data_IF_211224435631
#
_entry.id   IF_211224435631
#
_cell.length_a   1.000
_cell.length_b   1.000
_cell.length_c   1.000
_cell.angle_alpha   90.00
_cell.angle_beta   90.00
_cell.angle_gamma   90.00
#
_symmetry.space_group_name_H-M   'P 1'
#
loop_
_entity.id
_entity.type
_entity.pdbx_description
1 polymer ?
#
# COMPACT_ATOMS: atom_id res chain seq x y z
N UNK A 1 -8.23 -9.08 -4.32
CA UNK A 1 -7.53 -9.72 -5.29
C UNK A 1 -8.58 -10.18 -6.23
N UNK A 2 -9.87 -9.81 -6.20
CA UNK A 2 -11.02 -10.41 -7.50
C UNK A 2 -10.82 -9.24 -8.31
N UNK A 3 -10.71 -8.22 -8.02
CA UNK A 3 -10.85 -6.81 -9.12
C UNK A 3 -9.01 -7.59 -9.94
N UNK A 4 -8.21 -6.94 -9.44
CA UNK A 4 -7.09 -7.21 -10.50
C UNK A 4 -6.54 -8.34 -11.12
N UNK A 5 -7.33 -9.44 -10.45
CA UNK A 5 -7.43 -10.93 -11.24
C UNK A 5 -8.31 -10.33 -12.47
N UNK A 6 -9.36 -10.08 -12.32
CA UNK A 6 -10.79 -9.57 -13.39
C UNK A 6 -9.82 -8.44 -14.37
N UNK A 7 -8.71 -7.63 -14.46
CA UNK A 7 -8.31 -6.38 -14.95
C UNK A 7 -7.13 -7.41 -15.70
N UNK A 8 -6.17 -8.61 -15.06
CA UNK A 8 -5.31 -8.98 -15.52
C UNK A 8 -5.71 -10.43 -16.98
N UNK A 9 -7.31 -10.83 -16.80
CA UNK A 9 -7.37 -11.90 -17.06
C UNK A 9 -8.48 -10.50 -18.58
N UNK A 10 -9.17 -9.81 -18.21
CA UNK A 10 -9.08 -8.34 -19.21
C UNK A 10 -7.92 -7.94 -20.75
N UNK A 11 -6.71 -7.55 -20.06
CA UNK A 11 -5.58 -7.66 -20.88
C UNK A 11 -5.03 -8.58 -21.12
N UNK A 12 -5.20 -9.51 -20.67
CA UNK A 12 -4.44 -11.24 -21.23
C UNK A 12 -5.90 -11.10 -22.81
N UNK A 13 -7.10 -11.16 -22.24
CA UNK A 13 -7.81 -11.56 -23.84
C UNK A 13 -7.60 -10.48 -24.72
N UNK A 14 -7.63 -8.86 -24.47
CA UNK A 14 -7.21 -8.30 -25.09
C UNK A 14 -5.81 -8.35 -26.03
N UNK A 15 -5.01 -8.26 -25.04
CA UNK A 15 -3.24 -8.98 -25.91
C UNK A 15 -3.67 -10.12 -27.06
N UNK A 16 -4.34 -11.06 -26.64
CA UNK A 16 -4.68 -12.38 -27.59
C UNK A 16 -5.28 -12.14 -28.75
N UNK A 17 -6.34 -11.02 -28.07
CA UNK A 17 -7.54 -10.72 -29.39
C UNK A 17 -6.36 -9.97 -30.60
N UNK A 18 -5.93 -8.68 -29.99
CA UNK A 18 -4.84 -8.09 -30.81
C UNK A 18 -3.80 -9.02 -31.57
N UNK A 19 -3.55 -10.21 -31.32
CA UNK A 19 -2.25 -11.04 -31.63
C UNK A 19 -2.65 -11.58 -32.65
N UNK A 20 -4.26 -12.25 -32.90
CA UNK A 20 -5.06 -12.81 -33.63
C UNK A 20 -5.41 -12.26 -34.46
N UNK A 21 -6.06 -10.35 -34.18
CA UNK A 21 -6.22 -9.90 -35.41
C UNK A 21 -4.86 -9.36 -36.32
N UNK A 22 -4.07 -9.57 -35.64
CA UNK A 22 -2.29 -9.23 -36.18
C UNK A 22 -2.09 -10.54 -36.94
N UNK A 23 -1.73 -11.53 -36.80
CA UNK A 23 -1.86 -13.27 -37.13
C UNK A 23 -2.75 -13.53 -38.50
N UNK A 24 -3.87 -13.17 -38.15
CA UNK A 24 -5.07 -13.50 -39.26
C UNK A 24 -4.37 -12.22 -40.33
N UNK A 25 -4.17 -10.82 -40.39
CA UNK A 25 -4.08 -9.77 -41.24
C UNK A 25 -2.67 -9.63 -41.84
N UNK A 26 -1.76 -10.43 -40.90
CA UNK A 26 -0.02 -10.20 -41.94
C UNK A 26 0.65 -11.57 -42.12
N UNK A 27 0.17 -12.75 -41.67
CA UNK A 27 0.46 -13.75 -41.42
C UNK A 27 -0.08 -14.99 -41.88
N UNK A 28 -0.35 -15.50 -43.09
CA UNK A 28 -0.91 -17.10 -43.08
C UNK A 28 -0.16 -18.01 -42.72
N UNK A 29 0.63 -17.94 -41.45
CA UNK A 29 1.47 -19.06 -41.30
C UNK A 29 0.97 -19.10 -39.36
N UNK A 30 1.06 -19.86 -39.20
CA UNK A 30 0.74 -20.35 -37.54
C UNK A 30 2.39 -20.40 -36.74
N UNK A 31 3.12 -20.43 -37.62
CA UNK A 31 4.07 -20.36 -36.64
C UNK A 31 4.58 -19.04 -36.10
N UNK A 32 4.47 -17.90 -36.77
CA UNK A 32 4.70 -16.43 -36.20
C UNK A 32 3.59 -16.08 -34.67
N UNK A 33 2.49 -16.65 -35.34
CA UNK A 33 1.63 -16.65 -33.76
C UNK A 33 2.05 -17.45 -32.62
N UNK A 34 2.50 -18.60 -32.74
CA UNK A 34 3.85 -19.24 -31.94
C UNK A 34 4.96 -18.52 -31.03
N UNK A 35 5.87 -17.92 -32.05
CA UNK A 35 6.80 -17.03 -31.77
C UNK A 35 6.48 -15.60 -30.89
N UNK A 36 5.01 -14.99 -31.13
CA UNK A 36 4.72 -13.76 -30.57
C UNK A 36 3.86 -14.27 -29.25
N UNK A 37 3.56 -15.52 -29.12
CA UNK A 37 3.10 -15.62 -27.72
C UNK A 37 4.19 -15.38 -26.82
N UNK A 38 5.06 -15.54 -25.95
CA UNK A 38 6.21 -15.55 -25.23
C UNK A 38 6.35 -14.18 -25.22
N UNK A 39 6.25 -13.03 -25.88
CA UNK A 39 6.89 -11.81 -26.41
C UNK A 39 5.24 -10.96 -25.28
N UNK A 40 4.06 -11.78 -25.58
CA UNK A 40 3.03 -11.39 -25.11
C UNK A 40 3.01 -11.27 -23.22
N UNK A 41 3.15 -12.59 -23.31
CA UNK A 41 3.44 -12.83 -21.90
C UNK A 41 4.54 -12.14 -20.87
N UNK A 42 5.54 -11.91 -21.37
CA UNK A 42 6.53 -10.77 -20.95
C UNK A 42 6.04 -9.67 -20.65
N UNK A 43 5.37 -8.74 -21.69
CA UNK A 43 4.76 -7.58 -21.75
C UNK A 43 3.57 -7.59 -20.91
N UNK A 44 2.59 -8.62 -20.36
CA UNK A 44 1.79 -8.55 -19.39
C UNK A 44 2.27 -8.95 -18.09
N UNK A 45 3.50 -9.50 -17.61
CA UNK A 45 3.90 -9.55 -16.75
C UNK A 45 4.80 -8.87 -16.25
N UNK A 46 5.32 -7.47 -17.28
CA UNK A 46 5.65 -5.92 -16.73
C UNK A 46 4.73 -5.50 -16.81
N UNK A 47 3.98 -5.37 -16.80
CA UNK A 47 2.34 -4.31 -16.74
C UNK A 47 2.15 -4.78 -15.72
N UNK A 48 1.81 -5.94 -15.00
CA UNK A 48 1.72 -6.32 -13.84
C UNK A 48 2.13 -5.68 -13.05
N UNK A 49 3.97 -6.19 -13.14
CA UNK A 49 4.51 -5.81 -11.65
C UNK A 49 4.93 -4.36 -11.98
N UNK A 50 4.75 -3.41 -12.81
CA UNK A 50 4.53 -2.01 -12.83
C UNK A 50 3.53 -1.11 -11.75
N UNK A 51 2.35 -2.28 -12.01
CA UNK A 51 0.71 -1.93 -11.06
C UNK A 51 0.66 -1.97 -9.86
N UNK A 52 1.43 -3.35 -9.49
CA UNK A 52 2.06 -3.51 -8.15
C UNK A 52 2.17 -2.38 -7.26
N UNK A 53 3.78 -2.40 -7.93
CA UNK A 53 4.63 -0.88 -7.56
C UNK A 53 3.89 0.12 -7.24
N UNK A 54 2.93 0.60 -8.23
CA UNK A 54 2.42 1.30 -7.88
C UNK A 54 1.40 1.56 -6.60
N UNK A 55 0.79 0.56 -6.59
CA UNK A 55 -0.52 0.02 -5.51
C UNK A 55 0.31 0.35 -4.09
N UNK A 56 1.77 -0.60 -3.95
CA UNK A 56 2.20 -0.40 -3.03
C UNK A 56 2.84 0.97 -2.74
N UNK A 57 3.28 1.76 -3.28
CA UNK A 57 3.59 3.26 -3.56
C UNK A 57 2.52 4.21 -3.07
N UNK A 58 1.37 3.75 -3.62
CA UNK A 58 0.03 4.44 -3.09
C UNK A 58 -0.53 4.50 -1.34
N UNK A 59 -0.01 2.62 -0.75
CA UNK A 59 -0.49 2.49 0.72
C UNK A 59 0.79 3.26 1.40
N UNK A 60 1.99 3.46 0.72
CA UNK A 60 2.94 4.03 1.60
C UNK A 60 2.84 5.56 1.69
N UNK A 61 2.42 6.03 0.77
CA UNK A 61 2.23 7.35 0.64
C UNK A 61 0.85 7.75 1.68
N UNK A 62 -0.32 7.13 1.74
CA UNK A 62 -1.45 7.31 2.19
C UNK A 62 -1.25 6.85 3.57
N UNK A 63 -0.27 6.24 3.90
CA UNK A 63 0.30 5.56 5.60
C UNK A 63 0.62 6.91 6.04
N UNK A 64 1.88 7.54 5.73
CA UNK A 64 2.52 8.84 5.97
C UNK A 64 1.48 9.78 6.31
N UNK A 65 0.53 9.59 5.02
CA UNK A 65 -0.55 10.48 5.59
C UNK A 65 -1.28 10.66 7.05
N UNK A 66 -1.77 9.30 6.99
CA UNK A 66 -2.24 8.92 8.64
C UNK A 66 -1.39 8.88 9.51
N UNK A 67 -0.24 8.62 9.31
CA UNK A 67 0.93 9.09 10.72
C UNK A 67 1.01 10.25 10.73
N UNK A 68 0.47 11.41 10.05
CA UNK A 68 0.16 12.48 10.05
C UNK A 68 -0.96 13.25 10.86
N UNK A 69 -1.99 12.46 10.66
CA UNK A 69 -3.43 12.82 11.61
C UNK A 69 -3.13 11.97 12.91
N UNK A 70 -2.17 10.62 12.87
CA UNK A 70 -1.72 10.11 14.48
C UNK A 70 -1.47 11.04 15.32
N UNK A 71 -0.28 11.75 14.56
CA UNK A 71 0.57 12.73 15.05
C UNK A 71 0.09 13.80 15.92
N UNK A 72 -0.89 14.47 14.71
CA UNK A 72 -1.86 15.55 15.35
C UNK A 72 -2.36 15.34 16.70
N UNK A 73 -3.38 13.83 16.71
CA UNK A 73 -3.72 13.58 17.57
C UNK A 73 -2.94 13.69 19.31
N UNK A 74 -1.80 12.34 18.75
CA UNK A 74 -0.72 12.94 20.16
C UNK A 74 -0.44 13.90 20.75
N UNK A 75 -0.27 14.96 19.62
CA UNK A 75 0.28 16.68 20.13
C UNK A 75 -1.19 17.26 21.00
N UNK A 76 -2.23 16.91 20.61
CA UNK A 76 -3.46 17.13 21.55
C UNK A 76 -3.77 16.37 22.78
N UNK A 77 -2.55 15.44 23.42
CA UNK A 77 -1.93 14.76 24.68
C UNK A 77 -3.40 13.82 24.64
N UNK A 78 -3.85 13.48 23.39
CA UNK A 78 -4.43 11.73 23.18
C UNK A 78 -3.54 10.80 23.28
N UNK A 79 -4.31 9.65 23.60
CA UNK A 79 -3.39 8.31 23.96
C UNK A 79 -3.60 8.61 22.45
N UNK A 80 -2.71 6.97 22.11
CA UNK A 80 -2.49 6.98 20.46
C UNK A 80 -3.59 6.09 20.00
N UNK A 81 -4.20 5.01 21.17
CA UNK A 81 -5.51 4.77 20.40
C UNK A 81 -6.70 5.51 20.14
N UNK A 82 -6.94 6.19 21.27
CA UNK A 82 -7.99 7.58 20.92
C UNK A 82 -7.01 8.32 19.86
N UNK A 83 -6.27 8.66 19.24
CA UNK A 83 -6.04 9.52 18.44
C UNK A 83 -6.12 8.52 16.84
N UNK A 84 -5.85 7.09 16.86
CA UNK A 84 -5.71 6.15 16.06
C UNK A 84 -7.71 6.26 15.57
N UNK A 85 -8.35 5.96 16.68
CA UNK A 85 -10.05 6.20 16.50
C UNK A 85 -10.54 7.71 15.98
N UNK A 86 -9.71 8.26 16.62
CA UNK A 86 -10.38 9.82 16.06
C UNK A 86 -10.13 10.52 14.56
N UNK A 87 -8.51 9.72 13.81
CA UNK A 87 -8.35 9.95 12.32
C UNK A 87 -8.93 8.99 11.82
N UNK A 88 -10.01 8.25 12.04
CA UNK A 88 -10.79 7.36 11.02
C UNK A 88 -11.47 8.13 10.33
N UNK A 89 -12.49 9.05 10.72
CA UNK A 89 -13.36 9.88 9.70
C UNK A 89 -12.66 10.45 8.89
N UNK A 90 -11.80 11.87 9.85
CA UNK A 90 -10.99 12.69 8.85
C UNK A 90 -9.77 12.31 7.97
N UNK A 91 -9.46 11.40 8.34
CA UNK A 91 -8.81 10.62 7.59
C UNK A 91 -9.51 10.36 5.91
N UNK A 92 -10.42 9.50 6.52
CA UNK A 92 -11.23 8.91 4.92
C UNK A 92 -11.99 10.02 4.40
N UNK A 93 -12.42 11.17 5.01
CA UNK A 93 -13.09 12.22 4.16
C UNK A 93 -12.01 12.75 3.29
N UNK A 94 -10.79 12.95 3.99
CA UNK A 94 -9.29 13.36 2.74
C UNK A 94 -8.86 12.60 1.60
N UNK A 95 -8.75 11.32 2.18
CA UNK A 95 -8.12 10.44 0.98
C UNK A 95 -9.25 9.73 -0.22
N UNK A 96 -10.28 9.73 0.56
CA UNK A 96 -11.23 9.54 -0.07
C UNK A 96 -11.81 7.51 -0.45
N UNK A 97 -12.73 7.82 -0.92
CA UNK A 97 -13.34 5.98 -0.22
C UNK A 97 -12.65 4.99 -0.86
N UNK A 98 -11.88 5.50 -2.34
CA UNK A 98 -11.02 4.59 -2.94
C UNK A 98 -9.60 4.37 -2.74
N UNK A 99 -9.21 4.65 -1.84
CA UNK A 99 -7.97 4.81 -1.42
C UNK A 99 -8.08 3.07 -1.25
N UNK A 100 -6.19 2.81 -1.72
CA UNK A 100 -6.28 1.21 -1.07
C UNK A 100 -6.03 1.22 0.04
N UNK A 101 -4.99 2.31 1.30
CA UNK A 101 -4.86 2.30 2.33
C UNK A 101 -5.88 1.83 3.04
N UNK A 102 -7.18 2.46 3.05
CA UNK A 102 -8.17 2.78 3.68
C UNK A 102 -8.85 1.01 4.11
N UNK A 103 -8.25 0.08 3.12
CA UNK A 103 -8.59 -1.45 3.23
C UNK A 103 -8.07 -2.04 4.00
N UNK A 104 -6.66 -1.61 4.13
CA UNK A 104 -5.51 -2.24 5.46
C UNK A 104 -5.89 -1.46 6.74
N UNK A 105 -6.23 -0.01 6.89
CA UNK A 105 -6.78 0.12 7.96
C UNK A 105 -7.83 -0.01 8.70
N UNK A 106 -9.06 -0.36 7.86
CA UNK A 106 -10.28 -0.64 8.14
C UNK A 106 -9.93 -2.29 8.87
N UNK A 107 -9.00 -3.13 8.44
CA UNK A 107 -8.83 -4.42 9.07
C UNK A 107 -7.82 -3.98 10.62
N UNK A 108 -7.12 -3.19 10.44
CA UNK A 108 -7.03 -2.60 12.06
C UNK A 108 -7.65 -2.26 13.00
N UNK A 109 -9.01 -1.05 12.16
CA UNK A 109 -9.86 -0.71 13.43
C UNK A 109 -10.75 -2.03 13.96
N UNK A 110 -11.15 -2.77 12.60
CA UNK A 110 -11.57 -3.86 13.29
C UNK A 110 -11.03 -4.94 14.30
N UNK A 111 -10.28 -4.89 14.40
CA UNK A 111 -8.98 -6.02 14.93
C UNK A 111 -9.11 -5.09 16.33
N UNK A 112 -8.96 -3.92 16.71
CA UNK A 112 -8.91 -2.98 17.80
C UNK A 112 -10.55 -2.57 18.19
N UNK A 113 -11.52 -2.70 17.50
CA UNK A 113 -13.04 -2.71 17.86
C UNK A 113 -13.19 -4.32 18.58
N UNK A 114 -12.79 -4.88 18.21
CA UNK A 114 -12.18 -6.65 18.49
C UNK A 114 -11.57 -6.90 20.30
N UNK A 115 -10.86 -5.38 20.56
CA UNK A 115 -9.84 -5.36 21.92
C UNK A 115 -8.15 -6.23 21.48
N UNK A 116 -8.19 -6.49 20.34
CA UNK A 116 -6.89 -6.71 20.30
C UNK A 116 -6.19 -5.71 20.30
N UNK A 117 -4.76 -6.13 20.78
CA UNK A 117 -3.66 -5.25 21.02
C UNK A 117 -3.25 -4.55 19.98
N UNK A 118 -2.97 -3.33 20.05
CA UNK A 118 -2.34 -2.02 19.00
C UNK A 118 -1.45 -2.77 18.40
N UNK A 119 -0.66 -3.18 19.20
CA UNK A 119 0.63 -3.78 18.50
C UNK A 119 0.28 -4.69 17.40
N UNK A 120 -0.08 -5.70 17.96
CA UNK A 120 -0.95 -7.36 17.19
C UNK A 120 -1.17 -6.77 16.03
N UNK A 121 -2.62 -5.52 15.82
CA UNK A 121 -2.59 -5.11 14.48
C UNK A 121 -1.81 -4.63 14.10
N UNK A 122 -1.24 -3.44 13.78
CA UNK A 122 0.13 -2.77 13.33
C UNK A 122 0.72 -4.00 12.85
N UNK A 123 1.17 -4.68 13.54
CA UNK A 123 2.22 -5.71 13.03
C UNK A 123 1.81 -6.49 11.72
N UNK A 124 0.59 -7.28 12.29
CA UNK A 124 -0.52 -7.68 11.26
C UNK A 124 -0.62 -6.91 10.06
N UNK A 125 -0.26 -5.88 9.89
CA UNK A 125 -0.90 -4.68 9.06
C UNK A 125 0.82 -4.49 8.07
N UNK A 126 1.54 -4.64 8.94
CA UNK A 126 3.18 -4.74 8.05
C UNK A 126 3.35 -5.74 7.26
N UNK A 127 2.82 -7.10 8.04
CA UNK A 127 2.85 -8.38 7.64
C UNK A 127 2.08 -8.59 6.20
N UNK A 128 1.24 -8.33 6.59
CA UNK A 128 0.15 -8.67 4.98
C UNK A 128 0.16 -7.17 4.14
N UNK A 129 0.91 -6.25 3.70
CA UNK A 129 1.27 -5.67 2.91
C UNK A 129 2.59 -5.92 2.75
N UNK A 130 3.63 -6.22 3.48
CA UNK A 130 5.24 -6.17 3.35
C UNK A 130 5.56 -4.86 2.93
N UNK A 131 5.19 -3.35 3.38
CA UNK A 131 5.46 -2.16 3.64
C UNK A 131 6.86 -1.96 4.71
N UNK A 132 7.90 -1.48 4.20
CA UNK A 132 8.96 -1.40 5.32
C UNK A 132 8.85 -0.27 5.95
N UNK A 133 8.09 0.52 6.07
CA UNK A 133 7.39 2.21 6.89
C UNK A 133 6.21 1.14 8.07
N UNK A 134 5.11 0.52 7.40
CA UNK A 134 4.43 0.14 8.50
C UNK A 134 5.44 -0.77 9.06
N UNK A 135 6.07 -2.06 9.01
CA UNK A 135 6.79 -2.97 9.64
C UNK A 135 7.88 -2.07 10.12
N UNK A 136 8.23 -1.14 10.17
CA UNK A 136 9.27 0.13 10.99
C UNK A 136 8.43 0.73 11.93
N UNK A 137 7.40 1.09 11.94
CA UNK A 137 6.01 1.50 12.69
C UNK A 137 5.71 0.54 13.32
N UNK A 138 5.53 -0.55 13.01
CA UNK A 138 5.09 -1.38 14.46
C UNK A 138 5.65 -1.58 15.38
N UNK A 139 7.89 -2.22 14.98
CA UNK A 139 8.59 -2.30 16.00
C UNK A 139 8.81 -1.49 16.81
N UNK A 140 8.95 -0.11 16.36
CA UNK A 140 9.10 1.47 17.03
C UNK A 140 8.01 1.62 18.19
N UNK A 141 6.50 0.72 17.35
CA UNK A 141 5.44 1.12 18.44
C UNK A 141 5.53 0.52 19.52
N UNK A 142 5.72 -1.02 19.61
CA UNK A 142 6.17 -1.66 20.19
C UNK A 142 7.35 -1.42 21.27
N UNK A 143 8.22 -0.74 20.90
CA UNK A 143 9.61 -0.35 21.55
C UNK A 143 8.85 0.90 22.35
N UNK A 144 8.53 1.96 21.99
CA UNK A 144 7.84 3.10 23.28
C UNK A 144 7.04 2.59 23.95
N UNK A 145 6.25 1.74 23.66
CA UNK A 145 5.01 1.01 24.60
C UNK A 145 5.67 0.40 25.94
N UNK A 146 6.73 0.12 25.67
CA UNK A 146 7.84 -0.55 26.42
C UNK A 146 8.74 0.56 27.63
N UNK A 147 8.31 1.61 27.02
CA UNK A 147 9.19 2.97 27.53
C UNK A 147 7.91 3.68 28.99
N UNK A 148 7.07 3.08 28.20
CA UNK A 148 6.04 4.02 29.25
C UNK A 148 5.78 5.55 29.31
N UNK A 149 6.23 6.22 30.62
CA UNK A 149 5.94 7.53 31.03
C UNK A 149 6.37 8.48 29.46
N UNK A 150 7.49 8.24 28.78
CA UNK A 150 7.63 9.26 27.50
C UNK A 150 7.26 8.60 26.09
N UNK A 151 6.50 7.90 26.22
CA UNK A 151 5.78 6.52 24.87
C UNK A 151 5.62 8.01 23.56
N UNK A 152 4.34 8.84 24.04
CA UNK A 152 4.11 10.29 23.02
C UNK A 152 5.17 11.41 22.54
N UNK A 153 6.27 11.13 23.08
CA UNK A 153 7.24 12.28 22.55
C UNK A 153 7.91 11.36 21.54
N UNK A 154 8.10 10.13 22.08
CA UNK A 154 8.91 8.97 21.43
C UNK A 154 8.56 8.55 19.97
N UNK A 155 7.31 8.13 19.69
CA UNK A 155 6.15 8.08 19.14
C UNK A 155 6.06 9.41 17.57
N UNK A 156 5.58 10.70 18.28
CA UNK A 156 6.48 11.77 17.69
C UNK A 156 7.13 11.58 16.70
N UNK A 157 8.19 11.65 17.20
CA UNK A 157 9.76 12.14 16.75
C UNK A 157 9.95 10.93 15.87
N UNK A 158 9.29 9.46 15.94
CA UNK A 158 10.07 8.48 15.03
C UNK A 158 8.70 8.42 14.16
N UNK A 159 7.24 9.12 14.22
CA UNK A 159 6.56 9.01 13.18
C UNK A 159 7.54 10.01 12.16
N UNK A 160 7.76 11.33 12.58
CA UNK A 160 8.56 12.23 11.79
C UNK A 160 9.74 11.57 10.89
N UNK A 161 10.32 10.94 11.71
CA UNK A 161 11.45 9.90 10.99
C UNK A 161 10.96 8.88 9.96
N UNK A 162 9.98 8.06 9.98
CA UNK A 162 9.24 7.18 9.13
C UNK A 162 8.82 8.13 7.77
N UNK A 163 8.27 9.39 8.33
CA UNK A 163 7.64 9.96 7.51
C UNK A 163 8.89 10.96 6.74
N UNK A 164 9.79 11.37 6.82
CA UNK A 164 10.94 12.02 6.34
C UNK A 164 11.67 10.94 5.52
N UNK A 165 11.46 9.52 5.81
CA UNK A 165 12.77 8.50 5.37
C UNK A 165 11.59 8.16 3.77
N UNK A 166 10.39 7.97 4.09
CA UNK A 166 9.12 8.33 3.20
C UNK A 166 9.14 8.66 1.62
N UNK A 167 9.20 10.18 2.34
CA UNK A 167 9.18 11.58 1.22
C UNK A 167 10.95 11.46 0.35
N UNK A 168 11.78 11.07 1.06
CA UNK A 168 12.78 11.27 0.25
C UNK A 168 13.05 9.85 -0.90
N UNK A 169 12.08 8.52 -0.17
CA UNK A 169 12.21 7.56 -1.12
C UNK A 169 11.32 8.11 -2.18
N UNK A 170 10.24 8.74 -2.16
CA UNK A 170 9.11 8.75 -3.52
C UNK A 170 10.01 9.79 -4.04
N UNK A 171 10.39 10.97 -3.40
CA UNK A 171 11.23 11.88 -4.32
C UNK A 171 12.31 11.18 -5.44
N UNK A 172 13.37 10.41 -4.58
CA UNK A 172 13.81 9.53 -5.52
C UNK A 172 13.57 8.77 -6.58
N UNK A 173 12.00 8.23 -6.14
CA UNK A 173 11.67 6.85 -7.25
C UNK A 173 10.61 7.75 -8.63
N UNK A 174 10.33 9.15 -7.96
CA UNK A 174 10.15 10.38 -9.34
C UNK A 174 10.93 10.97 -9.81
N UNK A 175 12.45 10.60 -9.41
CA UNK A 175 13.50 11.54 -10.32
C UNK A 175 13.82 10.19 -11.47
N UNK A 176 13.70 8.88 -10.87
CA UNK A 176 14.51 7.46 -11.73
C UNK A 176 13.12 7.44 -12.96
N UNK A 177 12.02 7.61 -12.67
CA UNK A 177 10.46 7.32 -13.65
C UNK A 177 10.43 7.93 -14.75
#
# INVERSE_FOLDING_TARGET
PKLTLLLLIKWCVMGVLCQMLLGYFFFDSWKAMLLLFPITLVLVYRQWRGWQKKVLLTIEDGFKEWLYYVKGGLNGGKSIEHAIFECRNSFRDVVGTGHFILLGLEQVYRRLELHIALEECIRKFGEDTGIEAIEDFAVVFEIAKKQGGHMAATLEKMIQQICDKTDLRLEIQAMIA
#
